data_IF_980805632815
#
_entry.id   IF_980805632815
#
_cell.length_a   1.000
_cell.length_b   1.000
_cell.length_c   1.000
_cell.angle_alpha   90.00
_cell.angle_beta   90.00
_cell.angle_gamma   90.00
#
_symmetry.space_group_name_H-M   'P 1'
#
loop_
_entity.id
_entity.type
_entity.pdbx_description
1 polymer ?
#
# COMPACT_ATOMS: atom_id res chain seq x y z
N UNK A 1 -10.19 -7.35 -28.95
CA UNK A 1 -9.36 -8.20 -27.71
C UNK A 1 -10.53 -7.27 -26.32
N UNK A 2 -11.19 -9.15 -26.27
CA UNK A 2 -12.01 -8.65 -24.71
C UNK A 2 -11.46 -8.20 -23.72
N UNK A 3 -11.09 -7.05 -22.48
CA UNK A 3 -10.54 -7.29 -21.44
C UNK A 3 -11.18 -7.91 -20.48
N UNK A 4 -10.85 -8.94 -20.15
CA UNK A 4 -11.16 -9.72 -19.18
C UNK A 4 -10.71 -9.06 -17.63
N UNK A 5 -11.96 -8.96 -16.82
CA UNK A 5 -11.32 -8.54 -15.62
C UNK A 5 -11.68 -9.92 -14.74
N UNK A 6 -10.22 -10.85 -14.86
CA UNK A 6 -10.09 -11.98 -13.72
C UNK A 6 -9.62 -11.69 -12.76
N UNK A 7 -10.10 -13.04 -11.41
CA UNK A 7 -9.31 -12.82 -10.73
C UNK A 7 -8.30 -13.57 -11.35
N UNK A 8 -6.80 -12.51 -11.50
CA UNK A 8 -5.65 -13.03 -11.95
C UNK A 8 -4.66 -14.08 -11.44
N UNK A 9 -4.85 -13.92 -9.86
CA UNK A 9 -4.41 -14.69 -8.65
C UNK A 9 -5.04 -15.10 -8.12
N UNK A 10 -5.63 -16.65 -7.71
CA UNK A 10 -6.43 -17.31 -6.89
C UNK A 10 -6.11 -17.32 -5.52
N UNK A 11 -4.90 -17.08 -5.04
CA UNK A 11 -3.79 -17.03 -4.26
C UNK A 11 -3.31 -16.10 -3.51
N UNK A 12 -3.14 -15.57 -2.34
CA UNK A 12 -2.74 -14.77 -1.97
C UNK A 12 -1.26 -14.35 -2.17
N UNK A 13 -0.43 -12.95 -2.19
CA UNK A 13 1.13 -12.75 -2.76
C UNK A 13 1.12 -12.42 -1.35
N UNK A 14 2.16 -11.99 -0.20
CA UNK A 14 3.18 -11.14 0.22
C UNK A 14 3.74 -10.16 -0.58
N UNK A 15 3.81 -8.87 -0.21
CA UNK A 15 4.88 -8.32 -0.62
C UNK A 15 5.50 -7.22 0.12
N UNK A 16 6.52 -6.28 -0.61
CA UNK A 16 7.05 -5.14 0.64
C UNK A 16 6.11 -4.34 0.88
N UNK A 17 4.68 -4.28 0.30
CA UNK A 17 3.73 -3.09 -0.20
C UNK A 17 2.44 -3.80 0.55
N UNK A 18 2.14 -4.52 1.91
CA UNK A 18 1.01 -5.21 2.49
C UNK A 18 -0.17 -4.73 2.38
N UNK A 19 -0.24 -3.21 2.49
CA UNK A 19 -1.44 -2.79 2.52
C UNK A 19 -2.46 -2.75 1.28
N UNK A 20 -1.18 -3.03 -0.02
CA UNK A 20 -2.23 -3.51 -0.96
C UNK A 20 -2.02 -4.68 -1.89
N UNK A 21 -1.71 -5.76 -1.41
CA UNK A 21 -1.79 -7.40 -1.34
C UNK A 21 -2.89 -7.24 -1.29
N UNK A 22 -4.05 -7.31 -2.30
CA UNK A 22 -5.82 -7.81 -2.16
C UNK A 22 -5.74 -8.60 -3.20
N UNK A 23 -6.65 -9.75 -3.55
CA UNK A 23 -7.14 -10.44 -4.06
C UNK A 23 -8.40 -9.96 -4.68
N UNK A 24 -9.17 -9.25 -3.50
CA UNK A 24 -10.16 -8.41 -4.18
C UNK A 24 -10.58 -7.15 -3.64
N UNK A 25 -10.79 -5.68 -4.44
CA UNK A 25 -11.06 -4.40 -4.05
C UNK A 25 -12.26 -4.48 -3.65
N UNK A 26 -12.38 -3.91 -2.44
CA UNK A 26 -13.91 -3.93 -1.95
C UNK A 26 -14.86 -2.75 -2.65
N UNK A 27 -13.86 -1.30 -3.05
CA UNK A 27 -14.35 -0.27 -3.66
C UNK A 27 -14.16 -0.02 -4.91
N UNK A 28 -14.23 -1.38 -5.89
CA UNK A 28 -14.53 -1.81 -7.25
C UNK A 28 -15.93 -1.55 -7.20
N UNK A 29 -16.55 -2.53 -6.40
CA UNK A 29 -18.20 -2.27 -7.13
C UNK A 29 -18.66 -0.47 -6.63
N UNK A 30 -17.98 0.21 -6.39
CA UNK A 30 -18.53 1.62 -6.28
C UNK A 30 -18.04 2.41 -7.86
N UNK A 31 -16.72 1.80 -7.83
CA UNK A 31 -16.57 2.09 -9.41
C UNK A 31 -17.34 1.73 -10.43
N UNK A 32 -17.69 0.62 -10.60
CA UNK A 32 -18.26 -0.14 -11.47
C UNK A 32 -19.82 0.29 -11.79
N UNK A 33 -19.94 0.84 -10.54
CA UNK A 33 -21.71 1.09 -10.14
C UNK A 33 -21.62 2.80 -11.19
N UNK A 34 -20.84 3.28 -10.76
CA UNK A 34 -20.65 5.26 -11.43
C UNK A 34 -20.46 4.70 -12.59
N UNK A 35 -19.55 3.53 -13.07
CA UNK A 35 -19.32 4.16 -14.81
C UNK A 35 -20.39 3.10 -15.00
N UNK A 36 -21.30 2.68 -15.09
CA UNK A 36 -22.23 1.73 -15.55
C UNK A 36 -23.67 2.73 -16.19
N UNK A 37 -23.55 4.13 -15.37
CA UNK A 37 -24.60 4.99 -15.21
C UNK A 37 -25.68 4.40 -14.03
N UNK A 38 -25.02 3.85 -12.99
CA UNK A 38 -25.74 3.89 -11.95
C UNK A 38 -26.31 2.73 -12.39
N UNK A 39 -26.11 1.75 -12.78
CA UNK A 39 -27.10 -0.10 -12.68
C UNK A 39 -26.35 -0.20 -12.07
N UNK A 40 -27.24 -1.05 -10.89
CA UNK A 40 -26.63 -1.95 -9.80
C UNK A 40 -27.18 -3.08 -10.02
N UNK A 41 -28.17 -3.62 -11.58
CA UNK A 41 -28.48 -5.06 -11.20
C UNK A 41 -26.67 -5.19 -12.36
N UNK A 42 -26.13 -4.55 -13.05
CA UNK A 42 -25.23 -5.03 -14.03
C UNK A 42 -23.75 -5.36 -12.54
N UNK A 43 -24.04 -4.41 -12.00
CA UNK A 43 -23.36 -4.69 -10.71
C UNK A 43 -23.19 -6.17 -10.27
N UNK A 44 -24.79 -6.11 -9.65
CA UNK A 44 -25.01 -7.67 -9.12
C UNK A 44 -24.38 -8.78 -10.18
N UNK A 45 -25.25 -8.72 -11.10
CA UNK A 45 -24.92 -9.90 -12.17
C UNK A 45 -22.78 -10.31 -12.46
N UNK A 46 -22.13 -9.17 -12.24
CA UNK A 46 -20.71 -9.10 -12.78
C UNK A 46 -20.27 -9.76 -11.47
N UNK A 47 -20.92 -9.81 -10.13
CA UNK A 47 -20.45 -10.64 -9.16
C UNK A 47 -21.23 -11.37 -8.97
N UNK A 48 -21.85 -11.87 -9.22
CA UNK A 48 -22.60 -13.17 -9.51
C UNK A 48 -21.70 -14.14 -10.47
N UNK A 49 -21.08 -13.36 -11.07
CA UNK A 49 -20.26 -14.30 -12.71
C UNK A 49 -19.10 -14.49 -12.07
N UNK A 50 -18.40 -13.27 -11.76
CA UNK A 50 -17.25 -13.33 -10.85
C UNK A 50 -17.22 -14.63 -9.53
N UNK A 51 -18.26 -14.56 -8.87
CA UNK A 51 -17.95 -15.72 -7.48
C UNK A 51 -18.52 -17.36 -8.82
N UNK A 52 -18.93 -17.60 -9.92
CA UNK A 52 -19.04 -18.56 -9.90
C UNK A 52 -17.93 -18.92 -11.04
N UNK A 53 -17.35 -18.19 -11.53
CA UNK A 53 -16.57 -18.59 -13.00
C UNK A 53 -15.20 -17.80 -12.29
N UNK A 54 -14.48 -16.89 -11.23
CA UNK A 54 -13.53 -16.64 -11.17
C UNK A 54 -12.70 -15.39 -11.82
N UNK A 55 -14.00 -15.14 -13.37
CA UNK A 55 -14.16 -14.38 -13.99
C UNK A 55 -15.04 -13.82 -15.01
N UNK A 56 -15.12 -12.42 -14.84
CA UNK A 56 -16.26 -11.69 -15.23
C UNK A 56 -15.82 -10.36 -16.52
N UNK A 57 -17.01 -10.20 -17.43
CA UNK A 57 -16.76 -9.03 -18.07
C UNK A 57 -17.49 -7.71 -18.12
N UNK A 58 -16.89 -6.52 -18.04
CA UNK A 58 -17.70 -5.78 -17.84
C UNK A 58 -18.54 -5.38 -19.19
N UNK A 59 -18.99 -4.93 -19.54
CA UNK A 59 -19.89 -3.83 -20.87
C UNK A 59 -19.07 -2.80 -21.53
N UNK A 60 -19.41 -2.78 -22.92
CA UNK A 60 -18.45 -2.12 -23.14
C UNK A 60 -18.37 -0.56 -23.54
N UNK A 61 -19.40 -0.14 -23.05
CA UNK A 61 -19.58 1.21 -22.25
C UNK A 61 -18.54 1.51 -20.90
N UNK A 62 -18.83 0.17 -19.92
CA UNK A 62 -18.30 0.62 -18.96
C UNK A 62 -16.42 0.09 -19.07
N UNK A 63 -16.34 -0.32 -20.05
CA UNK A 63 -15.39 -0.72 -20.83
C UNK A 63 -14.26 0.77 -20.98
N UNK A 64 -14.91 1.27 -22.10
CA UNK A 64 -14.46 2.60 -22.73
C UNK A 64 -14.41 3.47 -21.83
N UNK A 65 -15.06 3.81 -20.66
CA UNK A 65 -15.00 5.06 -19.59
C UNK A 65 -14.20 4.42 -18.53
N UNK A 66 -13.54 3.14 -18.49
CA UNK A 66 -12.70 2.60 -17.64
C UNK A 66 -11.37 3.11 -18.53
N UNK A 67 -11.09 3.31 -19.95
CA UNK A 67 -9.85 3.33 -20.69
C UNK A 67 -10.18 4.67 -20.49
N UNK A 68 -10.74 5.50 -20.82
CA UNK A 68 -10.76 7.14 -20.54
C UNK A 68 -10.25 7.56 -19.43
N UNK A 69 -10.42 7.05 -18.58
CA UNK A 69 -10.69 8.01 -17.12
C UNK A 69 -9.31 7.09 -16.03
N UNK A 70 -9.01 6.08 -16.64
CA UNK A 70 -8.14 5.34 -15.53
C UNK A 70 -6.91 4.44 -16.57
N UNK A 71 -5.58 4.69 -15.85
CA UNK A 71 -4.56 4.31 -16.50
C UNK A 71 -4.31 3.37 -15.14
N UNK A 72 -4.06 1.73 -15.62
CA UNK A 72 -3.16 0.76 -14.58
C UNK A 72 -2.68 0.01 -14.70
N UNK A 73 -1.55 -0.20 -13.83
CA UNK A 73 0.15 -0.58 -14.30
C UNK A 73 0.52 -1.21 -12.75
N UNK A 74 1.69 -2.09 -12.73
CA UNK A 74 2.20 -2.59 -11.50
C UNK A 74 3.56 -2.44 -11.52
N UNK A 75 4.20 -2.77 -10.22
CA UNK A 75 5.31 -2.97 -9.96
C UNK A 75 6.12 -3.75 -9.41
N UNK A 76 6.79 -4.48 -9.72
CA UNK A 76 7.44 -5.86 -8.66
C UNK A 76 8.65 -5.28 -7.80
N UNK A 77 8.65 -6.01 -6.81
CA UNK A 77 9.09 -6.19 -5.62
C UNK A 77 10.99 -5.02 -6.28
N UNK A 78 11.43 -6.03 -7.11
CA UNK A 78 12.86 -5.48 -7.75
C UNK A 78 12.35 -3.67 -8.19
N UNK A 79 11.34 -3.47 -8.97
CA UNK A 79 11.08 -2.20 -9.90
C UNK A 79 10.99 -1.38 -8.48
N UNK A 80 10.16 -1.97 -7.37
CA UNK A 80 9.76 -0.79 -5.98
C UNK A 80 11.21 -0.55 -5.28
N UNK A 81 12.06 -1.77 -4.88
CA UNK A 81 13.42 -1.26 -4.01
C UNK A 81 14.45 -0.35 -4.84
N UNK A 82 14.40 -0.40 -6.44
CA UNK A 82 14.85 -0.04 -7.54
C UNK A 82 14.25 1.57 -7.29
N UNK A 83 13.09 1.92 -7.10
CA UNK A 83 12.75 3.29 -7.06
C UNK A 83 12.78 3.71 -5.86
N UNK A 84 12.82 3.02 -4.59
CA UNK A 84 13.26 4.00 -3.79
C UNK A 84 14.49 4.23 -4.01
N UNK A 85 15.49 3.70 -3.85
CA UNK A 85 16.68 3.77 -4.36
C UNK A 85 17.08 5.27 -5.10
N UNK A 86 16.56 5.26 -6.51
CA UNK A 86 16.59 6.04 -7.36
C UNK A 86 16.29 7.14 -6.61
N UNK A 87 14.82 7.18 -6.10
CA UNK A 87 14.45 8.88 -5.61
C UNK A 87 15.34 8.68 -4.42
N UNK A 88 15.51 8.05 -3.72
CA UNK A 88 16.44 8.47 -2.45
C UNK A 88 17.78 9.10 -2.77
N UNK A 89 18.60 8.93 -3.53
CA UNK A 89 20.30 9.14 -4.60
C UNK A 89 19.43 10.26 -5.37
N UNK A 90 18.36 10.28 -5.83
CA UNK A 90 18.44 11.65 -6.32
C UNK A 90 18.19 13.35 -5.74
N UNK A 91 17.11 12.76 -4.74
CA UNK A 91 15.95 14.02 -3.81
C UNK A 91 17.05 13.70 -2.12
N UNK A 92 17.66 12.70 -1.86
CA UNK A 92 17.96 12.69 -0.28
C UNK A 92 16.76 12.29 0.29
N UNK A 93 15.32 12.41 -0.36
CA UNK A 93 13.95 11.97 0.73
C UNK A 93 13.83 10.18 0.33
N UNK A 94 13.27 9.67 1.23
CA UNK A 94 12.99 8.63 1.24
C UNK A 94 11.42 8.44 1.41
N UNK A 95 10.95 7.31 0.26
CA UNK A 95 9.12 7.16 0.20
C UNK A 95 9.28 5.60 0.48
N UNK A 96 8.23 5.56 1.33
CA UNK A 96 7.74 3.98 1.59
C UNK A 96 7.56 2.98 0.80
N UNK A 97 7.03 1.93 0.37
CA UNK A 97 7.16 0.94 -0.30
C UNK A 97 6.04 1.08 -1.39
N UNK A 98 4.51 1.50 -0.86
CA UNK A 98 3.50 1.93 -1.46
C UNK A 98 3.38 3.43 -2.19
N UNK A 99 4.34 3.74 -1.51
CA UNK A 99 4.42 5.06 -2.60
C UNK A 99 5.58 5.19 -3.47
N UNK A 100 6.64 4.37 -3.81
CA UNK A 100 7.56 3.95 -4.77
C UNK A 100 6.71 2.89 -5.44
N UNK A 101 5.50 2.36 -5.34
CA UNK A 101 4.97 1.77 -6.50
C UNK A 101 4.02 2.48 -7.41
N UNK A 102 3.62 3.43 -6.63
CA UNK A 102 2.65 4.63 -7.52
C UNK A 102 3.14 5.67 -8.00
N UNK A 103 4.58 5.62 -7.65
CA UNK A 103 5.67 6.63 -8.29
C UNK A 103 6.32 5.79 -9.67
N UNK A 104 6.51 4.46 -9.76
CA UNK A 104 7.17 4.23 -10.41
C UNK A 104 6.42 3.81 -11.65
N UNK A 105 5.02 3.99 -11.30
CA UNK A 105 3.68 3.29 -11.95
C UNK A 105 3.09 5.16 -12.96
N UNK A 106 3.23 5.93 -11.91
CA UNK A 106 3.31 7.82 -12.39
C UNK A 106 4.70 8.20 -13.47
N UNK A 107 5.88 7.65 -13.03
CA UNK A 107 7.10 7.67 -14.07
C UNK A 107 7.05 7.31 -14.96
N UNK A 108 6.51 5.90 -15.20
CA UNK A 108 6.75 4.97 -16.70
C UNK A 108 5.99 4.99 -17.52
N UNK A 109 4.20 5.40 -16.94
CA UNK A 109 3.40 5.10 -17.57
C UNK A 109 2.19 6.06 -17.77
N UNK A 110 2.70 7.48 -17.08
CA UNK A 110 1.80 8.50 -16.98
C UNK A 110 2.85 9.57 -18.31
N UNK A 111 2.04 10.48 -18.49
CA UNK A 111 2.25 11.92 -19.40
C UNK A 111 3.25 12.64 -18.72
N UNK A 112 4.57 12.23 -19.38
CA UNK A 112 5.68 13.28 -18.54
C UNK A 112 5.87 14.84 -19.01
N UNK A 113 4.21 15.38 -19.95
CA UNK A 113 4.72 16.51 -19.82
C UNK A 113 3.06 17.14 -19.32
N UNK A 114 2.47 16.64 -18.21
CA UNK A 114 1.55 16.73 -17.32
C UNK A 114 2.03 16.53 -15.84
N UNK A 115 1.92 17.86 -15.25
CA UNK A 115 2.30 17.52 -13.69
C UNK A 115 1.71 16.23 -12.74
N UNK A 116 2.31 15.32 -12.51
CA UNK A 116 1.68 14.74 -11.81
C UNK A 116 1.79 14.36 -10.33
N UNK A 117 1.03 13.99 -9.31
CA UNK A 117 0.66 14.13 -8.08
C UNK A 117 0.76 12.61 -7.42
N UNK A 118 2.05 12.16 -6.79
CA UNK A 118 2.18 10.88 -6.18
C UNK A 118 1.60 10.98 -4.80
N UNK A 119 0.69 10.45 -4.40
CA UNK A 119 0.05 10.12 -2.93
C UNK A 119 1.35 9.67 -2.60
N UNK A 120 1.50 10.57 -1.33
CA UNK A 120 2.80 9.68 -0.40
C UNK A 120 1.65 8.99 0.78
N UNK A 121 1.13 7.38 0.85
CA UNK A 121 0.75 6.94 1.39
C UNK A 121 0.68 6.58 3.04
N UNK A 122 2.26 6.80 2.77
CA UNK A 122 1.99 6.32 4.30
C UNK A 122 3.43 6.63 4.38
N UNK A 123 4.35 6.79 6.21
CA UNK A 123 5.81 6.92 6.29
C UNK A 123 6.37 5.66 6.14
N UNK A 124 7.97 6.07 6.21
CA UNK A 124 8.78 4.71 5.05
C UNK A 124 8.93 4.24 6.78
N UNK A 125 9.01 5.33 7.67
CA UNK A 125 9.19 4.39 9.10
C UNK A 125 8.30 3.37 9.75
N UNK A 126 7.26 2.93 8.57
CA UNK A 126 6.32 2.01 8.97
C UNK A 126 6.64 0.49 8.55
N UNK A 127 7.69 0.54 7.51
CA UNK A 127 8.63 -0.75 6.68
C UNK A 127 9.71 -0.62 7.00
N UNK A 128 10.14 -0.33 8.40
CA UNK A 128 11.64 -0.35 8.82
C UNK A 128 12.37 -2.08 8.09
N UNK A 129 11.38 -2.59 8.07
CA UNK A 129 12.45 -4.30 7.93
C UNK A 129 12.63 -4.39 6.12
N UNK A 130 12.20 -3.59 5.48
CA UNK A 130 12.11 -3.58 3.77
C UNK A 130 13.10 -2.25 3.44
N UNK A 131 12.89 -1.25 4.17
CA UNK A 131 13.63 0.47 3.55
C UNK A 131 15.30 0.26 4.43
N UNK A 132 15.80 -0.71 5.43
CA UNK A 132 16.98 -0.30 6.22
C UNK A 132 17.50 -1.09 5.62
N UNK A 133 17.70 -2.62 5.14
CA UNK A 133 18.28 -3.45 4.24
C UNK A 133 18.99 -2.68 2.36
N UNK A 134 17.89 -1.59 2.11
CA UNK A 134 18.27 -0.94 1.33
C UNK A 134 19.40 0.71 1.12
N UNK A 135 19.54 0.62 2.81
CA UNK A 135 20.67 1.42 2.97
C UNK A 135 21.82 1.25 3.57
N UNK A 136 21.53 -0.17 3.90
CA UNK A 136 22.66 -1.04 4.73
C UNK A 136 23.52 -1.82 3.51
N UNK A 137 25.24 -1.93 4.00
CA UNK A 137 25.68 -2.99 3.35
C UNK A 137 26.26 -4.27 3.86
N UNK A 138 25.26 -4.82 5.06
CA UNK A 138 25.61 -5.50 6.02
C UNK A 138 23.99 -6.09 6.59
N UNK A 139 23.96 -7.56 5.97
CA UNK A 139 23.28 -8.20 6.91
C UNK A 139 23.37 -8.95 8.12
N UNK A 140 22.59 -9.63 8.87
CA UNK A 140 22.58 -10.29 9.72
C UNK A 140 21.88 -9.10 11.53
N UNK A 141 20.29 -8.60 10.46
CA UNK A 141 19.31 -8.40 11.92
C UNK A 141 18.14 -9.07 11.35
N UNK A 142 17.62 -9.86 12.56
CA UNK A 142 16.23 -10.43 12.22
C UNK A 142 14.66 -9.41 11.82
N UNK A 143 15.02 -8.22 12.77
CA UNK A 143 13.93 -7.14 12.80
C UNK A 143 14.84 -5.57 13.20
N UNK A 144 14.38 -4.54 12.73
CA UNK A 144 15.11 -3.17 12.78
C UNK A 144 14.08 -2.99 13.52
N UNK A 145 13.78 -1.47 14.33
CA UNK A 145 13.35 -0.38 15.36
C UNK A 145 13.51 0.32 14.15
N UNK A 146 11.99 1.31 14.25
CA UNK A 146 11.88 2.63 13.44
C UNK A 146 13.45 3.69 13.83
N UNK A 147 13.62 3.65 14.78
CA UNK A 147 14.76 4.56 15.58
C UNK A 147 15.77 4.06 15.06
N UNK A 148 16.14 3.07 14.41
CA UNK A 148 17.34 2.61 14.11
C UNK A 148 17.55 3.36 12.25
N UNK A 149 16.21 3.36 11.66
CA UNK A 149 15.77 4.40 10.63
C UNK A 149 15.56 5.66 10.67
N UNK A 150 15.34 6.43 11.50
CA UNK A 150 15.53 7.41 11.77
C UNK A 150 16.86 7.98 11.91
N UNK A 151 17.73 7.41 12.70
CA UNK A 151 19.17 7.62 13.07
C UNK A 151 20.16 7.27 11.68
N UNK A 152 19.68 6.26 10.82
CA UNK A 152 20.39 6.51 8.97
C UNK A 152 19.76 7.46 8.28
N UNK A 153 18.39 8.15 8.17
CA UNK A 153 17.25 8.98 7.47
C UNK A 153 17.80 10.58 8.35
N UNK A 154 18.67 10.35 9.46
CA UNK A 154 19.12 11.81 10.07
C UNK A 154 19.98 12.79 9.22
N UNK A 155 20.75 12.06 8.81
CA UNK A 155 21.80 12.84 7.45
C UNK A 155 21.37 13.14 6.53
N UNK A 156 20.25 12.64 6.00
CA UNK A 156 19.99 12.81 4.54
C UNK A 156 19.13 14.39 4.45
N UNK A 157 19.46 15.20 3.16
CA UNK A 157 19.34 16.52 3.07
C UNK A 157 17.70 16.65 2.85
N UNK A 158 16.94 15.95 2.72
CA UNK A 158 15.59 15.86 2.89
C UNK A 158 14.81 15.77 4.10
N UNK A 159 14.99 16.52 5.17
CA UNK A 159 14.05 15.79 6.60
C UNK A 159 12.78 16.59 6.45
N UNK A 160 11.48 15.99 6.34
CA UNK A 160 10.76 16.14 6.30
C UNK A 160 10.18 16.90 8.23
N UNK A 161 9.11 17.77 8.60
CA UNK A 161 9.58 18.23 9.54
C UNK A 161 8.45 16.87 10.42
N UNK A 162 7.81 16.00 10.05
CA UNK A 162 7.40 14.75 10.26
C UNK A 162 8.44 13.60 11.03
N UNK A 163 9.91 13.53 10.42
CA UNK A 163 10.92 12.65 11.00
C UNK A 163 11.08 13.42 12.41
N UNK A 164 11.07 15.17 12.96
CA UNK A 164 11.49 15.26 14.25
C UNK A 164 10.26 14.84 14.68
N UNK A 165 9.01 14.96 14.76
CA UNK A 165 7.79 14.33 15.66
C UNK A 165 7.66 12.76 15.90
N UNK A 166 8.08 12.31 14.72
CA UNK A 166 8.57 10.61 14.82
C UNK A 166 9.54 10.56 16.06
N UNK A 167 10.59 11.14 15.80
CA UNK A 167 12.14 10.81 16.23
C UNK A 167 11.40 10.94 18.12
N UNK A 168 11.02 12.07 18.21
CA UNK A 168 10.40 12.49 19.32
C UNK A 168 9.37 11.52 20.19
N UNK A 169 8.69 10.63 19.40
CA UNK A 169 7.83 9.79 19.83
C UNK A 169 8.72 8.09 19.93
N UNK A 170 9.56 7.96 19.06
CA UNK A 170 10.10 6.55 19.33
C UNK A 170 10.93 6.49 20.34
N UNK A 171 11.45 7.31 20.87
CA UNK A 171 12.13 7.77 22.19
C UNK A 171 11.55 7.33 23.29
N UNK A 172 9.89 8.05 23.50
CA UNK A 172 9.51 8.01 24.67
C UNK A 172 9.25 6.35 25.28
N UNK A 173 9.60 6.24 26.48
CA UNK A 173 9.18 4.77 27.09
C UNK A 173 7.56 4.34 27.26
N UNK A 174 8.03 3.53 26.21
CA UNK A 174 6.66 2.08 25.99
C UNK A 174 5.63 2.39 27.35
N UNK A 175 4.20 2.55 27.36
CA UNK A 175 3.51 2.41 28.55
C UNK A 175 2.76 1.47 28.43
N UNK A 176 2.07 0.86 27.24
CA UNK A 176 1.43 -0.31 26.83
C UNK A 176 2.10 -1.41 26.62
N UNK A 177 2.57 -2.49 27.51
CA UNK A 177 3.15 -3.72 27.13
C UNK A 177 2.25 -5.22 27.08
N UNK A 178 0.89 -4.52 27.42
CA UNK A 178 0.52 -5.95 27.15
C UNK A 178 0.00 -6.62 25.82
N UNK A 179 0.61 -7.73 25.92
CA UNK A 179 0.44 -8.32 25.08
C UNK A 179 -1.43 -10.02 25.43
N UNK A 180 -1.58 -9.76 24.03
CA UNK A 180 -2.97 -10.89 24.55
C UNK A 180 -2.80 -12.05 23.27
N UNK A 181 -3.52 -13.42 23.24
CA UNK A 181 -2.97 -14.24 22.24
C UNK A 181 -3.94 -13.76 21.14
N UNK A 182 -3.90 -14.28 19.93
CA UNK A 182 -4.67 -14.33 18.85
C UNK A 182 -6.20 -14.98 19.33
N UNK A 183 -6.59 -14.89 20.13
CA UNK A 183 -7.78 -15.22 20.65
C UNK A 183 -8.82 -14.86 20.83
N UNK A 184 -10.13 -14.42 20.31
CA UNK A 184 -11.40 -13.68 20.52
C UNK A 184 -11.72 -13.33 21.55
N UNK A 185 -11.72 -14.53 22.64
CA UNK A 185 -12.41 -14.08 24.02
C UNK A 185 -11.75 -13.49 24.66
N UNK A 186 -10.16 -14.10 24.25
CA UNK A 186 -9.35 -12.66 25.43
C UNK A 186 -8.95 -11.54 25.17
N UNK A 187 -9.16 -11.42 23.78
CA UNK A 187 -9.24 -9.95 22.97
C UNK A 187 -10.64 -9.36 23.56
N UNK A 188 -11.48 -10.15 23.69
CA UNK A 188 -12.70 -9.27 23.62
C UNK A 188 -12.33 -9.02 25.68
N UNK A 189 -12.18 -9.72 26.18
CA UNK A 189 -11.67 -9.63 27.68
C UNK A 189 -11.06 -8.83 28.11
N UNK A 190 -9.85 -8.56 27.50
CA UNK A 190 -8.92 -7.31 27.21
C UNK A 190 -9.22 -6.03 27.32
N UNK A 191 -9.93 -6.13 25.89
CA UNK A 191 -10.70 -4.44 25.63
C UNK A 191 -11.90 -4.16 26.41
N UNK A 192 -12.61 -5.25 27.49
CA UNK A 192 -13.27 -4.55 28.22
C UNK A 192 -12.67 -4.07 29.40
N UNK A 193 -12.02 -4.86 29.94
CA UNK A 193 -10.77 -4.33 31.29
C UNK A 193 -9.96 -3.20 30.69
N UNK A 194 -9.86 -3.20 29.87
CA UNK A 194 -8.84 -1.42 29.22
C UNK A 194 -10.37 -0.48 29.41
N UNK A 195 -11.14 -0.71 29.34
CA UNK A 195 -12.66 0.40 28.81
C UNK A 195 -12.66 0.88 30.17
N UNK A 196 -12.29 -0.60 31.63
CA UNK A 196 -12.91 0.06 32.80
C UNK A 196 -11.56 1.03 33.10
N UNK A 197 -10.24 0.67 32.60
CA UNK A 197 -9.59 1.96 33.27
C UNK A 197 -9.42 3.13 32.70
N UNK A 198 -9.94 3.54 31.52
CA UNK A 198 -10.47 4.73 31.13
C UNK A 198 -11.24 5.56 31.99
#
# INVERSE_FOLDING_TARGET
VKYEIALQHTFFQSTISPSIDIITSSNLERLLYHLSGEDPQMVVDFYRTISHNGKAHVPQKVKDALQENFLAAFATEENTNKTIMDVFVKTGYLIDPHTAVGYYVAKNFGNPKIPTVVAGTAHYGKFVDNILPLLKTSEDKPSYSVGELMDQASNLTSTPVMNKLLTAMVTKKVVHTDTVSANYDQISQMVIEFAKTL
#
